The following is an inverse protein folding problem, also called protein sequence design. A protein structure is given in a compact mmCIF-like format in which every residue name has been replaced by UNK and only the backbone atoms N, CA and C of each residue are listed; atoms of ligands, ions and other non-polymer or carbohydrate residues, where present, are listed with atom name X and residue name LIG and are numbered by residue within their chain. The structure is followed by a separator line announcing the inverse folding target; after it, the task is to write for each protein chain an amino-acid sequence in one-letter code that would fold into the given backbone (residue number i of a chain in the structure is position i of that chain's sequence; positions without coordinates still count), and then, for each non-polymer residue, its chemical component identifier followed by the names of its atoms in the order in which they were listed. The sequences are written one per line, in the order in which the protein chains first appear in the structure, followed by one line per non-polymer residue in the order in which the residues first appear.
data_IF_841108229099
#
_entry.id   IF_841108229099
#
_cell.length_a   1.000
_cell.length_b   1.000
_cell.length_c   1.000
_cell.angle_alpha   90.00
_cell.angle_beta   90.00
_cell.angle_gamma   90.00
#
_symmetry.space_group_name_H-M   'P 1'
#
loop_
_entity.id
_entity.type
_entity.pdbx_description
1 polymer ?
#
# COMPACT_ATOMS: atom_id res chain seq x y z
N UNK A 1 -10.02 -32.27 2.92
CA UNK A 1 -9.31 -30.89 2.50
C UNK A 1 -7.61 -30.73 2.74
N UNK A 2 -7.25 -30.09 1.10
CA UNK A 2 -5.60 -30.24 1.75
C UNK A 2 -5.26 -28.87 3.06
N UNK A 3 -4.38 -28.90 3.92
CA UNK A 3 -4.14 -28.12 4.75
C UNK A 3 -3.68 -26.84 3.78
N UNK A 4 -3.23 -26.65 2.74
CA UNK A 4 -3.23 -24.88 1.95
C UNK A 4 -4.59 -24.42 1.56
N UNK A 5 -5.70 -25.35 1.37
CA UNK A 5 -6.98 -24.65 1.01
C UNK A 5 -7.72 -23.93 2.14
N UNK A 6 -7.34 -24.99 3.26
CA UNK A 6 -8.09 -24.25 4.11
C UNK A 6 -7.03 -22.63 4.27
N UNK A 7 -5.71 -22.77 4.73
CA UNK A 7 -4.95 -21.38 5.24
C UNK A 7 -5.67 -20.12 4.43
N UNK A 8 -6.34 -20.77 2.93
CA UNK A 8 -6.91 -19.32 1.62
C UNK A 8 -7.89 -19.46 2.01
N UNK A 9 -8.86 -19.94 2.67
CA UNK A 9 -10.26 -20.52 3.15
C UNK A 9 -10.22 -19.32 4.18
N UNK A 10 -9.50 -19.54 5.16
CA UNK A 10 -8.92 -18.45 6.98
C UNK A 10 -8.98 -17.18 6.22
N UNK A 11 -7.52 -17.40 5.34
CA UNK A 11 -7.33 -15.76 5.13
C UNK A 11 -7.90 -14.58 4.68
N UNK A 12 -9.09 -15.15 3.51
CA UNK A 12 -10.22 -15.07 2.75
C UNK A 12 -11.51 -14.19 3.93
N UNK A 13 -11.65 -14.95 4.96
CA UNK A 13 -12.26 -14.76 5.81
C UNK A 13 -12.21 -13.76 6.51
N UNK A 14 -10.92 -13.44 7.00
CA UNK A 14 -10.11 -12.87 7.73
C UNK A 14 -9.75 -10.98 7.09
N UNK A 15 -9.79 -11.32 5.68
CA UNK A 15 -9.56 -10.34 4.86
C UNK A 15 -11.59 -9.72 4.45
N UNK A 16 -12.63 -10.18 4.87
CA UNK A 16 -13.61 -9.89 4.67
C UNK A 16 -14.17 -9.16 6.14
N UNK A 17 -13.80 -9.94 6.78
CA UNK A 17 -14.13 -9.49 8.51
C UNK A 17 -13.11 -8.09 8.53
N UNK A 18 -12.13 -8.36 8.47
CA UNK A 18 -10.91 -6.57 8.47
C UNK A 18 -11.44 -5.63 7.62
N UNK A 19 -12.68 -5.84 6.29
CA UNK A 19 -13.09 -4.92 5.68
C UNK A 19 -14.08 -4.13 6.69
N UNK A 20 -14.80 -5.34 7.12
CA UNK A 20 -16.37 -4.98 8.00
C UNK A 20 -16.24 -3.82 8.92
N UNK A 21 -14.98 -4.47 9.66
CA UNK A 21 -14.44 -3.80 10.95
C UNK A 21 -13.94 -2.56 9.91
N UNK A 22 -13.19 -1.92 9.61
CA UNK A 22 -13.00 -1.19 9.01
C UNK A 22 -13.64 0.12 8.30
N UNK A 23 -14.57 -0.28 7.58
CA UNK A 23 -16.02 -0.09 6.75
C UNK A 23 -17.03 0.70 8.54
N UNK A 24 -17.50 -0.69 9.34
CA UNK A 24 -17.91 0.00 10.48
C UNK A 24 -17.06 1.37 11.04
N UNK A 25 -15.69 1.06 11.53
CA UNK A 25 -15.14 2.23 12.13
C UNK A 25 -15.26 3.33 11.95
N UNK A 26 -14.92 3.25 10.04
CA UNK A 26 -14.77 4.46 9.32
C UNK A 26 -16.17 5.30 9.36
N UNK A 27 -17.69 4.59 8.94
CA UNK A 27 -18.48 5.31 9.09
C UNK A 27 -19.06 5.72 10.24
N UNK A 28 -18.61 5.09 11.38
CA UNK A 28 -19.08 5.60 12.84
C UNK A 28 -18.07 7.30 13.24
N UNK A 29 -16.95 7.19 12.42
CA UNK A 29 -15.85 8.34 11.92
C UNK A 29 -16.95 9.71 11.33
N UNK A 30 -17.82 9.13 10.47
CA UNK A 30 -18.09 9.85 9.84
C UNK A 30 -19.54 10.13 10.31
N UNK A 31 -20.29 9.93 11.55
CA UNK A 31 -21.10 10.51 12.34
C UNK A 31 -21.07 11.23 13.20
N UNK A 32 -19.42 11.86 13.46
CA UNK A 32 -19.09 12.35 14.81
C UNK A 32 -19.39 13.80 13.86
N UNK A 33 -20.43 14.74 14.37
CA UNK A 33 -19.97 15.98 14.49
C UNK A 33 -19.04 16.85 14.58
N UNK A 34 -18.42 17.22 13.49
CA UNK A 34 -17.42 18.16 13.29
C UNK A 34 -17.71 19.26 14.28
N UNK A 35 -17.54 19.74 15.37
CA UNK A 35 -17.58 20.56 16.54
C UNK A 35 -16.57 22.01 16.18
N UNK A 36 -16.89 23.04 15.87
CA UNK A 36 -16.04 23.76 14.93
C UNK A 36 -14.74 24.58 16.50
N UNK A 37 -13.62 24.52 16.01
CA UNK A 37 -13.50 25.55 14.81
C UNK A 37 -13.74 25.20 13.37
N UNK A 38 -13.55 25.82 12.27
CA UNK A 38 -13.50 25.37 10.71
C UNK A 38 -12.21 24.83 10.65
N UNK A 39 -11.63 23.72 9.90
CA UNK A 39 -10.00 23.55 9.67
C UNK A 39 -9.87 24.84 8.58
N UNK A 40 -8.28 24.80 8.56
CA UNK A 40 -7.61 25.84 7.60
C UNK A 40 -8.06 25.35 6.07
N UNK A 41 -8.44 24.04 5.80
CA UNK A 41 -8.80 23.10 4.92
C UNK A 41 -9.41 22.04 5.37
N UNK A 42 -10.32 22.01 4.83
CA UNK A 42 -11.16 20.37 4.83
C UNK A 42 -11.80 20.25 3.35
N UNK A 43 -11.60 18.22 3.51
CA UNK A 43 -12.00 17.82 2.31
C UNK A 43 -13.33 17.61 2.23
N UNK A 44 -13.85 18.05 0.96
CA UNK A 44 -15.43 17.96 1.16
C UNK A 44 -15.97 17.18 1.47
N UNK A 45 -16.93 16.81 2.07
CA UNK A 45 -17.53 15.40 2.88
C UNK A 45 -18.38 14.64 1.66
N UNK A 46 -19.08 14.98 0.68
CA UNK A 46 -19.60 14.77 -0.69
C UNK A 46 -18.36 13.80 -1.22
N UNK A 47 -17.37 14.49 -1.78
CA UNK A 47 -15.91 13.66 -2.51
C UNK A 47 -15.73 12.62 -1.61
N UNK A 48 -15.64 13.29 0.01
CA UNK A 48 -15.11 11.94 0.72
C UNK A 48 -16.02 10.69 1.04
N UNK A 49 -17.50 11.14 0.69
CA UNK A 49 -18.54 9.43 1.34
C UNK A 49 -18.12 8.94 -0.33
N UNK A 50 -18.01 9.70 -1.81
CA UNK A 50 -18.10 9.15 -2.84
C UNK A 50 -16.89 7.83 -3.26
N UNK A 51 -15.72 9.13 -2.31
CA UNK A 51 -14.63 7.80 -2.53
C UNK A 51 -14.70 6.56 -1.79
N UNK A 52 -15.30 6.98 -0.44
CA UNK A 52 -15.52 5.65 0.68
C UNK A 52 -16.34 4.58 0.17
N UNK A 53 -17.23 4.75 -0.57
CA UNK A 53 -17.95 3.97 -1.15
C UNK A 53 -17.78 3.11 -2.71
N UNK A 54 -16.74 3.82 -3.04
CA UNK A 54 -16.30 3.79 -4.33
C UNK A 54 -14.83 2.09 -3.55
N UNK A 55 -14.59 2.64 -2.92
CA UNK A 55 -13.13 1.91 -2.43
C UNK A 55 -14.61 0.58 -1.58
N UNK A 56 -14.94 0.52 -0.80
CA UNK A 56 -15.61 -0.42 -0.27
C UNK A 56 -16.45 -1.30 -1.34
N UNK A 57 -17.13 -0.83 -2.35
CA UNK A 57 -17.38 -1.46 -3.81
C UNK A 57 -16.22 -2.17 -4.40
N UNK A 58 -15.16 -1.47 -4.59
CA UNK A 58 -14.13 -2.21 -5.24
C UNK A 58 -13.44 -3.14 -4.45
N UNK A 59 -13.36 -3.10 -3.17
CA UNK A 59 -13.00 -3.78 -2.22
C UNK A 59 -13.65 -5.31 -2.19
N UNK A 60 -15.04 -5.47 -1.91
CA UNK A 60 -16.05 -6.20 -1.47
C UNK A 60 -16.06 -6.73 -3.04
N UNK A 61 -16.27 -6.53 -4.63
CA UNK A 61 -16.42 -6.96 -5.34
C UNK A 61 -14.74 -7.74 -5.84
N UNK A 62 -13.33 -7.21 -5.57
CA UNK A 62 -12.38 -8.38 -5.68
C UNK A 62 -12.29 -9.87 -4.79
N UNK A 63 -12.85 -9.19 -3.42
CA UNK A 63 -12.97 -10.51 -2.91
C UNK A 63 -13.36 -11.33 -2.78
N UNK A 64 -14.97 -11.35 -3.44
CA UNK A 64 -15.95 -11.75 -3.95
C UNK A 64 -15.60 -12.57 -5.18
N UNK A 65 -14.88 -11.87 -6.52
CA UNK A 65 -14.52 -12.16 -7.44
C UNK A 65 -12.72 -13.82 -6.71
N UNK A 66 -12.25 -12.87 -5.62
CA UNK A 66 -11.34 -14.02 -5.38
C UNK A 66 -12.14 -15.40 -4.94
N UNK A 67 -12.96 -15.24 -4.26
CA UNK A 67 -13.90 -16.38 -3.58
C UNK A 67 -14.38 -17.19 -5.38
N UNK A 68 -15.02 -16.40 -5.60
CA UNK A 68 -15.82 -17.37 -7.12
C UNK A 68 -15.04 -17.58 -8.02
N UNK A 69 -13.84 -17.94 -8.34
CA UNK A 69 -12.63 -18.22 -8.60
C UNK A 69 -12.10 -19.58 -8.20
N UNK A 70 -12.18 -19.80 -6.55
CA UNK A 70 -11.21 -20.46 -6.24
C UNK A 70 -12.45 -21.78 -6.05
N UNK A 71 -13.70 -21.40 -5.79
CA UNK A 71 -14.73 -22.01 -5.83
C UNK A 71 -14.99 -22.95 -7.36
N UNK A 72 -14.94 -22.24 -8.56
CA UNK A 72 -14.77 -22.59 -9.40
C UNK A 72 -13.23 -23.63 -10.02
N UNK A 73 -12.55 -23.29 -9.49
CA UNK A 73 -11.47 -23.74 -9.55
C UNK A 73 -11.04 -25.25 -9.10
N UNK A 74 -11.79 -25.41 -7.59
CA UNK A 74 -11.70 -27.04 -7.31
C UNK A 74 -12.15 -28.04 -7.75
N UNK A 75 -11.37 -28.73 -8.90
CA UNK A 75 -12.25 -29.51 -9.70
C UNK A 75 -13.11 -30.90 -9.06
N UNK A 76 -14.05 -30.60 -10.00
CA UNK A 76 -15.13 -31.47 -9.36
C UNK A 76 -14.78 -33.45 -9.39
N UNK A 77 -13.49 -33.61 -9.02
CA UNK A 77 -12.72 -34.49 -9.52
C UNK A 77 -12.83 -35.55 -8.60
N UNK A 78 -13.39 -35.60 -7.17
CA UNK A 78 -13.70 -36.73 -6.08
C UNK A 78 -14.46 -37.34 -6.65
N UNK A 79 -15.83 -37.60 -7.88
CA UNK A 79 -16.60 -38.24 -7.99
C UNK A 79 -17.10 -39.47 -8.93
N UNK A 80 -15.65 -39.41 -9.66
CA UNK A 80 -15.96 -39.93 -10.45
C UNK A 80 -14.20 -40.76 -10.19
N UNK A 81 -13.78 -41.79 -9.77
CA UNK A 81 -12.85 -43.10 -9.52
C UNK A 81 -13.95 -44.00 -10.02
N UNK A 82 -14.53 -44.30 -10.84
CA UNK A 82 -15.05 -45.70 -11.77
C UNK A 82 -14.26 -45.83 -12.51
N UNK A 83 -13.26 -47.04 -12.72
CA UNK A 83 -12.88 -48.25 -12.92
C UNK A 83 -12.52 -48.17 -14.24
N UNK A 84 -12.05 -46.94 -15.11
CA UNK A 84 -10.90 -47.38 -16.63
C UNK A 84 -9.49 -47.36 -16.52
N UNK A 85 -9.33 -48.62 -17.39
CA UNK A 85 -8.04 -49.03 -17.66
C UNK A 85 -6.66 -48.30 -17.69
N UNK A 86 -5.31 -48.37 -17.20
CA UNK A 86 -4.39 -47.92 -18.34
C UNK A 86 -4.00 -48.23 -19.40
N UNK A 87 -4.02 -46.80 -19.98
CA UNK A 87 -2.70 -47.49 -21.50
C UNK A 87 -2.10 -46.04 -22.19
N UNK A 88 -1.03 -46.23 -21.69
CA UNK A 88 0.15 -45.74 -22.22
C UNK A 88 0.20 -44.24 -22.53
N UNK A 89 1.33 -43.55 -21.69
CA UNK A 89 1.51 -42.26 -21.70
C UNK A 89 2.31 -41.65 -22.66
N UNK A 90 1.90 -40.92 -23.88
CA UNK A 90 2.91 -40.16 -24.11
C UNK A 90 3.51 -39.09 -23.51
N UNK A 91 4.55 -38.94 -23.40
CA UNK A 91 5.17 -38.21 -22.74
C UNK A 91 6.42 -36.89 -23.12
N UNK A 92 5.33 -36.20 -23.40
CA UNK A 92 5.17 -35.10 -24.03
C UNK A 92 5.57 -33.69 -22.63
N UNK A 93 6.56 -33.80 -22.85
CA UNK A 93 7.48 -33.15 -21.38
C UNK A 93 6.75 -31.78 -22.08
N UNK A 94 5.81 -30.61 -21.89
CA UNK A 94 5.67 -29.57 -22.09
C UNK A 94 6.79 -28.61 -20.78
N UNK A 95 7.13 -27.75 -21.73
CA UNK A 95 8.12 -26.31 -21.14
C UNK A 95 7.72 -26.51 -19.59
N UNK A 96 8.42 -26.90 -18.49
CA UNK A 96 7.37 -26.06 -17.02
C UNK A 96 7.74 -24.46 -17.55
N UNK A 97 6.35 -23.88 -17.52
CA UNK A 97 6.29 -22.55 -17.54
C UNK A 97 6.33 -21.95 -16.19
N UNK A 98 7.76 -21.40 -15.69
CA UNK A 98 7.96 -21.32 -14.51
C UNK A 98 7.01 -20.58 -13.94
N UNK A 99 5.82 -21.01 -13.02
CA UNK A 99 4.98 -20.51 -12.27
C UNK A 99 5.76 -19.00 -11.83
N UNK A 100 4.66 -18.00 -12.80
CA UNK A 100 5.17 -16.86 -12.76
C UNK A 100 4.10 -16.00 -11.99
N UNK A 101 5.09 -15.37 -10.60
CA UNK A 101 3.84 -15.23 -9.18
C UNK A 101 4.15 -13.87 -9.90
N UNK A 102 2.85 -13.40 -10.66
CA UNK A 102 2.19 -12.79 -10.43
C UNK A 102 1.86 -12.52 -8.65
N UNK A 103 1.23 -11.10 -8.24
CA UNK A 103 0.99 -10.92 -7.09
C UNK A 103 -0.47 -11.48 -6.56
N UNK A 104 -1.33 -12.81 -6.61
CA UNK A 104 -1.78 -13.68 -6.00
C UNK A 104 -2.75 -13.05 -5.13
N UNK A 105 -4.19 -12.97 -5.19
CA UNK A 105 -4.94 -13.03 -4.31
C UNK A 105 -4.51 -13.48 -2.75
N UNK A 106 -4.07 -14.65 -2.58
CA UNK A 106 -3.31 -14.95 -1.00
C UNK A 106 -1.76 -14.33 -0.77
N UNK A 107 -1.19 -13.53 -1.72
CA UNK A 107 -0.01 -12.97 -0.84
C UNK A 107 -0.04 -11.55 -0.97
N UNK A 108 -1.24 -11.21 -1.92
CA UNK A 108 -1.45 -9.44 -1.57
C UNK A 108 -2.07 -9.20 -0.12
N UNK A 109 -3.05 -10.30 0.46
CA UNK A 109 -3.94 -10.47 1.33
C UNK A 109 -3.52 -10.11 2.52
N UNK A 110 -2.52 -10.42 3.19
CA UNK A 110 -1.93 -9.63 4.60
C UNK A 110 -1.98 -8.47 4.55
N UNK A 111 -1.13 -7.63 3.45
CA UNK A 111 -0.79 -6.38 3.40
C UNK A 111 -2.05 -5.74 3.39
N UNK A 112 -3.20 -6.26 2.62
CA UNK A 112 -4.67 -5.94 2.64
C UNK A 112 -5.28 -5.61 4.46
N UNK A 113 -5.45 -6.81 4.78
CA UNK A 113 -5.62 -6.83 6.23
C UNK A 113 -4.60 -5.67 6.85
N UNK A 114 -3.57 -5.89 6.91
CA UNK A 114 -2.47 -4.91 7.64
C UNK A 114 -3.07 -2.92 7.34
N UNK A 115 -3.46 -2.80 6.23
CA UNK A 115 -4.19 -1.53 6.22
C UNK A 115 -5.07 -1.29 6.34
N UNK A 116 -6.35 -2.27 6.16
CA UNK A 116 -7.72 -2.01 7.06
C UNK A 116 -7.12 -1.90 8.59
N UNK A 117 -6.51 -2.85 8.92
CA UNK A 117 -6.05 -2.32 10.73
C UNK A 117 -5.43 -1.20 10.76
N UNK A 118 -4.57 -0.77 10.16
CA UNK A 118 -4.08 0.36 10.46
C UNK A 118 -5.08 1.65 10.14
N UNK A 119 -5.62 1.71 9.32
CA UNK A 119 -6.87 2.68 8.64
C UNK A 119 -8.12 2.96 10.13
N UNK A 120 -8.24 1.31 10.78
CA UNK A 120 -9.06 1.07 12.24
C UNK A 120 -8.51 1.63 13.02
N UNK A 121 -7.68 1.86 12.94
CA UNK A 121 -6.27 2.22 14.32
C UNK A 121 -6.34 3.71 14.39
N UNK A 122 -6.66 4.44 13.10
CA UNK A 122 -6.28 5.92 12.81
C UNK A 122 -7.77 6.41 13.56
N UNK A 123 -8.87 5.87 13.14
CA UNK A 123 -10.31 6.24 12.80
C UNK A 123 -10.47 5.69 14.92
N UNK A 124 -9.73 5.15 15.41
CA UNK A 124 -10.41 4.99 17.04
C UNK A 124 -9.39 5.88 17.61
N UNK A 125 -8.18 6.36 16.88
CA UNK A 125 -7.14 7.31 17.50
C UNK A 125 -7.91 8.71 17.00
N UNK A 126 -8.36 9.36 15.96
CA UNK A 126 -8.76 10.24 15.92
C UNK A 126 -10.27 10.64 16.75
N UNK A 127 -10.92 9.45 17.11
CA UNK A 127 -12.01 9.72 18.15
C UNK A 127 -11.42 9.77 19.71
N UNK A 128 -10.11 9.25 20.21
CA UNK A 128 -9.87 10.11 20.91
C UNK A 128 -9.17 11.20 21.40
N UNK A 129 -9.07 11.71 19.98
CA UNK A 129 -8.19 12.90 19.85
C UNK A 129 -7.19 12.57 20.08
N UNK A 130 -6.12 11.84 19.67
CA UNK A 130 -4.57 11.31 19.71
C UNK A 130 -4.47 11.08 18.37
N UNK A 131 -3.96 12.39 18.03
CA UNK A 131 -4.00 13.03 17.13
C UNK A 131 -2.63 12.45 16.14
N UNK A 132 -1.33 12.38 16.67
CA UNK A 132 -0.26 11.65 16.84
C UNK A 132 -0.06 10.05 16.29
N UNK A 133 -0.83 9.33 17.21
CA UNK A 133 -1.20 8.26 16.72
C UNK A 133 -1.77 7.75 15.18
N UNK A 134 -2.66 8.66 14.92
CA UNK A 134 -3.60 8.81 13.56
C UNK A 134 -2.59 8.97 12.52
N UNK A 135 -1.87 9.89 12.33
CA UNK A 135 -0.98 9.78 11.87
C UNK A 135 0.00 8.89 11.57
N UNK A 136 0.80 8.42 12.94
CA UNK A 136 1.83 7.23 12.56
C UNK A 136 0.82 5.94 11.70
N UNK A 137 -0.10 5.33 12.18
CA UNK A 137 -1.49 4.66 11.96
C UNK A 137 -1.42 4.91 10.20
N UNK A 138 -1.97 6.13 9.84
CA UNK A 138 -2.00 6.21 8.64
C UNK A 138 -0.58 6.23 7.30
N UNK A 139 0.45 6.69 7.85
CA UNK A 139 1.82 6.30 7.77
C UNK A 139 2.09 4.87 7.12
N UNK A 140 2.27 3.97 8.60
CA UNK A 140 2.10 3.14 8.29
C UNK A 140 1.25 2.37 7.18
N UNK A 141 0.12 2.71 6.80
CA UNK A 141 -0.77 2.05 5.81
C UNK A 141 -0.18 2.81 4.56
N UNK A 142 0.34 3.59 4.13
CA UNK A 142 0.75 4.25 3.23
C UNK A 142 1.98 3.76 2.36
N UNK A 143 2.68 3.18 3.76
CA UNK A 143 4.41 2.09 3.70
C UNK A 143 3.59 1.10 2.99
N UNK A 144 2.92 0.09 3.46
CA UNK A 144 2.30 -1.02 3.64
C UNK A 144 1.99 -1.04 1.94
N UNK A 145 1.26 0.09 1.53
CA UNK A 145 0.19 -0.17 0.35
C UNK A 145 1.45 0.30 -0.46
N UNK A 146 2.12 1.25 -0.38
CA UNK A 146 3.32 1.99 -1.29
C UNK A 146 4.39 0.70 -2.06
N UNK A 147 4.25 0.21 -0.79
CA UNK A 147 5.36 -1.29 -1.51
C UNK A 147 4.60 -2.35 -2.02
N UNK A 148 3.22 -2.73 -1.65
CA UNK A 148 3.12 -3.31 -3.40
C UNK A 148 2.90 -2.72 -4.48
N UNK A 149 2.58 -1.52 -4.80
CA UNK A 149 2.46 -1.07 -5.97
C UNK A 149 3.53 -0.65 -6.20
N UNK A 150 4.80 -0.74 -5.57
CA UNK A 150 6.24 -0.75 -6.03
C UNK A 150 6.62 -1.89 -6.51
N UNK A 151 6.36 -3.04 -5.89
CA UNK A 151 6.65 -4.00 -5.54
C UNK A 151 6.14 -4.62 -7.26
N UNK A 152 4.94 -5.00 -7.50
CA UNK A 152 4.60 -5.30 -8.70
C UNK A 152 4.60 -4.05 -9.66
N UNK A 153 5.28 -3.03 -9.89
CA UNK A 153 5.74 -2.15 -10.81
C UNK A 153 7.10 -2.95 -11.41
N UNK A 154 7.59 -3.03 -10.29
CA UNK A 154 9.19 -3.57 -10.44
C UNK A 154 8.72 -4.92 -11.53
N UNK A 155 7.97 -5.89 -10.90
CA UNK A 155 7.73 -7.15 -11.74
C UNK A 155 7.13 -7.13 -13.06
N UNK A 156 6.40 -5.76 -13.53
CA UNK A 156 5.60 -5.35 -15.08
C UNK A 156 6.67 -5.00 -15.46
N UNK A 157 8.26 -4.33 -15.32
CA UNK A 157 8.91 -3.50 -16.07
C UNK A 157 9.44 -4.65 -16.83
N UNK A 158 10.15 -5.70 -15.94
CA UNK A 158 11.34 -7.33 -16.06
C UNK A 158 10.14 -8.12 -17.17
N UNK A 159 9.38 -7.81 -17.83
CA UNK A 159 8.29 -8.73 -18.38
C UNK A 159 7.34 -8.18 -19.41
N UNK A 160 7.08 -8.09 -20.60
CA UNK A 160 6.76 -6.90 -21.52
C UNK A 160 4.76 -7.78 -22.11
N UNK A 161 5.09 -9.09 -21.59
CA UNK A 161 4.01 -10.03 -22.39
C UNK A 161 2.48 -10.75 -21.17
N UNK A 162 2.84 -10.47 -20.04
CA UNK A 162 1.78 -10.70 -19.08
C UNK A 162 0.69 -9.88 -18.88
N UNK A 163 -0.64 -10.73 -19.45
CA UNK A 163 -2.16 -9.87 -19.11
C UNK A 163 -2.28 -10.00 -17.46
N UNK A 164 -2.35 -8.85 -17.20
CA UNK A 164 -2.24 -7.70 -15.94
C UNK A 164 -2.73 -7.96 -14.64
N UNK A 165 -2.61 -8.28 -13.34
CA UNK A 165 -3.00 -8.12 -12.29
C UNK A 165 -3.59 -6.66 -11.64
N UNK A 166 -4.70 -6.47 -12.82
CA UNK A 166 -5.41 -5.12 -12.81
C UNK A 166 -5.79 -4.96 -11.55
N UNK A 167 -6.98 -5.88 -10.99
CA UNK A 167 -7.76 -5.53 -10.22
C UNK A 167 -7.02 -5.46 -8.90
N UNK A 168 -6.27 -6.18 -8.43
CA UNK A 168 -5.35 -6.32 -7.16
C UNK A 168 -4.46 -5.01 -7.06
N UNK A 169 -3.93 -4.58 -8.13
CA UNK A 169 -3.01 -3.38 -8.16
C UNK A 169 -4.09 -2.10 -7.66
N UNK A 170 -5.01 -2.20 -9.18
CA UNK A 170 -6.28 -1.32 -8.42
C UNK A 170 -7.00 -0.95 -6.99
N UNK A 171 -7.17 -1.86 -6.72
CA UNK A 171 -7.62 -2.10 -5.41
C UNK A 171 -6.21 -1.59 -4.14
N UNK A 172 -5.11 -2.37 -4.22
CA UNK A 172 -3.90 -1.38 -3.56
C UNK A 172 -3.81 -0.03 -3.54
N UNK A 173 -3.63 0.69 -4.80
CA UNK A 173 -3.81 2.01 -5.65
C UNK A 173 -5.20 2.49 -4.97
N UNK A 174 -6.18 2.13 -4.78
CA UNK A 174 -6.96 3.15 -4.61
C UNK A 174 -7.17 3.40 -2.57
N UNK A 175 -6.57 2.09 -1.95
CA UNK A 175 -6.35 2.32 -0.64
C UNK A 175 -5.03 3.02 -0.37
N UNK A 176 -3.93 2.68 -1.13
CA UNK A 176 -3.07 4.13 -0.96
C UNK A 176 -3.67 5.73 -1.17
N UNK A 177 -4.26 6.02 -1.80
CA UNK A 177 -4.85 7.23 -2.25
C UNK A 177 -5.79 7.53 -1.11
N UNK A 178 -6.92 6.60 -0.96
CA UNK A 178 -8.00 6.80 0.66
C UNK A 178 -6.63 6.89 1.74
N UNK A 179 -5.90 6.40 2.11
CA UNK A 179 -4.95 6.71 3.38
C UNK A 179 -4.12 8.15 3.13
N UNK A 180 -4.04 8.58 1.88
CA UNK A 180 -3.25 9.82 1.56
C UNK A 180 -4.40 10.87 1.83
N UNK A 181 -5.90 10.55 1.82
CA UNK A 181 -6.80 11.46 1.67
C UNK A 181 -6.95 11.27 3.24
N UNK A 182 -6.94 10.43 3.91
CA UNK A 182 -7.30 10.39 5.32
C UNK A 182 -6.26 11.60 6.13
N UNK A 183 -4.78 11.05 5.64
CA UNK A 183 -3.54 11.80 5.84
C UNK A 183 -3.56 13.61 6.00
N UNK A 184 -4.34 13.93 5.25
CA UNK A 184 -4.61 15.23 4.27
C UNK A 184 -6.19 15.46 5.68
N UNK A 185 -7.07 15.10 5.44
CA UNK A 185 -8.20 15.43 6.40
C UNK A 185 -7.42 15.39 7.58
N UNK A 186 -6.47 14.60 8.52
CA UNK A 186 -6.29 14.43 9.39
C UNK A 186 -4.64 15.62 9.89
N UNK A 187 -4.44 15.82 8.55
CA UNK A 187 -3.66 17.18 8.70
C UNK A 187 -4.32 18.59 8.94
N UNK A 188 -5.47 18.43 8.40
CA UNK A 188 -6.42 20.08 8.50
C UNK A 188 -6.64 19.94 9.56
N UNK A 189 -7.81 18.80 10.51
CA UNK A 189 -8.00 18.84 11.67
C UNK A 189 -6.41 19.38 13.08
N UNK A 190 -5.21 19.20 12.09
CA UNK A 190 -4.14 19.87 13.10
C UNK A 190 -3.73 21.56 12.82
N UNK A 191 -4.13 21.89 12.14
CA UNK A 191 -3.94 23.00 11.34
C UNK A 191 -5.31 23.70 11.62
N UNK A 192 -5.62 24.27 12.84
CA UNK A 192 -6.92 24.62 13.42
C UNK A 192 -6.71 26.48 13.22
N UNK A 193 -5.04 27.07 13.20
CA UNK A 193 -4.87 28.21 13.20
C UNK A 193 -4.93 28.88 11.70
N UNK A 194 -5.95 29.54 11.29
CA UNK A 194 -5.71 30.22 9.93
C UNK A 194 -4.80 30.77 9.33
N UNK A 195 -3.52 30.62 9.90
CA UNK A 195 -2.03 30.64 8.73
C UNK A 195 -2.20 30.03 7.46
N UNK A 196 -1.75 31.20 6.91
CA UNK A 196 -1.57 30.49 5.16
C UNK A 196 -0.21 29.50 5.58
N UNK A 197 -0.35 28.89 4.32
CA UNK A 197 0.88 27.30 4.13
C UNK A 197 1.93 28.38 3.89
N UNK A 198 3.03 27.95 4.80
CA UNK A 198 4.08 28.64 4.24
C UNK A 198 4.17 28.24 2.85
N UNK A 199 5.59 28.87 1.91
CA UNK A 199 6.13 28.24 1.04
C UNK A 199 6.88 27.29 0.76
N UNK A 200 7.66 26.92 2.34
CA UNK A 200 8.50 25.51 2.07
C UNK A 200 7.29 24.56 2.58
N UNK A 201 6.07 24.54 3.24
CA UNK A 201 4.69 23.80 3.33
C UNK A 201 4.40 23.18 2.07
N UNK A 202 4.44 24.46 0.56
CA UNK A 202 3.46 23.75 -0.21
C UNK A 202 4.60 23.12 -1.21
N UNK A 203 5.75 23.60 -1.24
CA UNK A 203 6.90 22.79 -2.11
C UNK A 203 6.94 21.54 -1.57
N UNK A 204 7.15 20.90 -0.50
CA UNK A 204 7.13 19.82 0.49
C UNK A 204 5.85 18.97 -0.01
N UNK A 205 4.44 19.77 0.05
CA UNK A 205 3.42 19.19 -0.37
C UNK A 205 3.58 18.17 -1.67
N UNK A 206 3.69 19.63 -2.46
CA UNK A 206 3.85 19.55 -4.17
C UNK A 206 4.57 18.25 -4.75
N UNK A 207 6.14 18.11 -4.31
CA UNK A 207 7.25 16.94 -4.38
C UNK A 207 6.55 15.87 -3.71
N UNK A 208 5.73 15.88 -2.41
CA UNK A 208 5.50 14.32 -2.51
C UNK A 208 4.17 14.13 -3.38
N UNK A 209 3.15 14.63 -3.72
CA UNK A 209 2.37 14.57 -4.75
C UNK A 209 3.06 14.32 -6.07
N UNK A 210 4.12 14.64 -6.43
CA UNK A 210 4.64 14.48 -7.97
C UNK A 210 4.94 13.39 -7.70
N UNK A 211 5.71 13.27 -6.40
CA UNK A 211 6.92 11.73 -6.57
C UNK A 211 5.99 10.58 -6.33
N UNK A 212 4.97 10.94 -5.77
CA UNK A 212 4.42 9.77 -5.45
C UNK A 212 3.68 9.48 -6.96
N UNK A 213 3.26 9.92 -7.49
CA UNK A 213 2.27 10.04 -8.93
C UNK A 213 3.62 9.15 -9.34
N UNK A 214 4.73 10.12 -9.84
CA UNK A 214 5.79 9.50 -10.89
C UNK A 214 6.43 7.79 -10.29
N UNK A 215 6.23 7.65 -8.86
CA UNK A 215 6.89 6.24 -8.14
C UNK A 215 5.92 5.29 -8.82
N UNK A 216 4.43 5.49 -8.85
CA UNK A 216 3.61 4.25 -8.85
C UNK A 216 3.64 3.88 -9.99
N UNK A 217 4.52 4.47 -11.68
CA UNK A 217 4.36 4.06 -12.65
C UNK A 217 3.78 4.67 -13.67
N UNK A 218 3.55 4.11 -14.91
CA UNK A 218 2.81 4.65 -15.97
C UNK A 218 1.41 5.11 -16.25
N UNK A 219 0.84 3.94 -15.13
CA UNK A 219 -0.58 3.62 -15.10
C UNK A 219 -1.09 5.42 -14.68
N UNK A 220 -1.79 5.98 -15.14
CA UNK A 220 -2.15 7.54 -14.56
C UNK A 220 -3.28 7.36 -13.23
N UNK A 221 -3.95 5.73 -13.46
CA UNK A 221 -4.53 5.33 -11.68
C UNK A 221 -4.15 6.45 -10.85
N UNK A 222 -3.43 6.56 -9.97
CA UNK A 222 -2.68 7.29 -9.53
C UNK A 222 -3.00 8.65 -9.00
N UNK A 223 -2.04 9.41 -10.34
CA UNK A 223 -2.40 10.34 -10.52
C UNK A 223 -4.05 11.08 -10.80
N UNK A 224 -4.36 10.38 -11.26
CA UNK A 224 -5.99 10.83 -11.70
C UNK A 224 -6.72 10.63 -9.84
N UNK A 225 -6.23 10.00 -8.99
CA UNK A 225 -6.51 9.72 -8.07
C UNK A 225 -6.31 11.14 -6.97
N UNK A 226 -4.77 11.34 -6.99
CA UNK A 226 -4.50 12.51 -6.29
C UNK A 226 -5.25 13.85 -6.81
N UNK A 227 -4.96 13.90 -8.03
CA UNK A 227 -6.08 15.22 -8.81
C UNK A 227 -7.23 15.14 -7.90
N UNK A 228 -8.31 13.98 -8.11
CA UNK A 228 -9.59 14.02 -7.14
C UNK A 228 -9.01 14.35 -5.79
N UNK A 229 -8.50 13.60 -4.93
CA UNK A 229 -7.94 14.25 -3.62
C UNK A 229 -7.67 15.87 -3.68
N UNK A 230 -7.16 16.55 -4.70
CA UNK A 230 -6.52 17.75 -4.48
C UNK A 230 -7.61 18.56 -4.68
N UNK A 231 -8.65 18.12 -6.17
CA UNK A 231 -10.24 18.50 -5.90
C UNK A 231 -11.27 18.87 -4.94
N UNK A 232 -10.83 17.65 -4.24
CA UNK A 232 -11.76 17.17 -3.21
C UNK A 232 -11.62 18.27 -1.83
N UNK A 233 -9.74 18.64 -1.75
CA UNK A 233 -9.74 19.99 -0.93
C UNK A 233 -9.93 21.43 -0.90
N UNK A 234 -9.97 21.38 -2.87
CA UNK A 234 -10.11 22.64 -3.26
C UNK A 234 -11.57 23.05 -3.38
N UNK A 235 -12.86 22.51 -3.42
CA UNK A 235 -14.19 22.13 -2.99
C UNK A 235 -14.52 21.92 -1.82
N UNK A 236 -13.41 22.00 -0.11
CA UNK A 236 -14.32 22.02 0.56
C UNK A 236 -14.27 22.96 1.54
N UNK A 237 -14.45 22.99 2.80
CA UNK A 237 -14.75 23.77 3.34
C UNK A 237 -13.23 24.37 3.53
N UNK A 238 -13.13 26.21 3.33
CA UNK A 238 -11.37 26.74 3.58
C UNK A 238 -12.22 28.05 4.72
N UNK A 239 -10.54 28.25 5.12
CA UNK A 239 -11.03 29.53 5.97
C UNK A 239 -9.51 30.27 4.79
N UNK A 240 -8.93 29.84 4.55
CA UNK A 240 -7.39 30.36 3.53
C UNK A 240 -7.34 30.43 2.12
N UNK A 241 -7.49 31.24 1.41
CA UNK A 241 -7.56 31.27 -0.02
C UNK A 241 -6.08 30.66 -0.34
N UNK A 242 -5.08 31.25 -0.06
CA UNK A 242 -3.81 30.03 -0.31
C UNK A 242 -3.38 28.47 -0.80
N UNK A 243 -4.28 27.77 0.21
CA UNK A 243 -4.49 26.66 0.00
C UNK A 243 -5.40 26.48 -1.34
N UNK A 244 -6.11 26.83 -1.02
CA UNK A 244 -7.17 26.78 -2.64
C UNK A 244 -6.24 26.74 -3.94
N UNK A 245 -5.81 28.08 -3.72
CA UNK A 245 -5.17 28.41 -4.87
C UNK A 245 -3.61 27.30 -5.26
N UNK A 246 -2.94 26.58 -4.21
CA UNK A 246 -2.36 26.10 -3.97
C UNK A 246 -2.63 24.68 -4.37
N UNK A 247 -3.87 24.26 -3.86
CA UNK A 247 -4.94 22.57 -4.93
C UNK A 247 -4.74 22.87 -6.12
N UNK A 248 -5.46 23.71 -6.85
CA UNK A 248 -5.51 23.89 -8.25
C UNK A 248 -4.66 24.11 -8.98
N UNK A 249 -3.65 24.90 -8.30
CA UNK A 249 -2.03 24.89 -9.09
C UNK A 249 -1.33 23.64 -9.71
N UNK A 250 -1.77 22.74 -8.17
CA UNK A 250 -1.21 21.39 -8.31
C UNK A 250 -1.77 20.70 -8.81
N UNK A 251 -3.14 20.58 -8.84
CA UNK A 251 -3.93 19.82 -9.73
C UNK A 251 -3.68 19.44 -11.00
N UNK A 252 -3.43 21.02 -11.31
CA UNK A 252 -2.76 21.34 -13.43
C UNK A 252 -1.83 20.78 -13.57
N UNK A 253 -0.61 20.77 -12.64
CA UNK A 253 0.37 20.26 -12.61
C UNK A 253 0.35 18.96 -12.80
N UNK A 254 -0.45 18.17 -11.93
CA UNK A 254 -0.59 16.85 -12.02
C UNK A 254 -1.02 16.45 -13.56
N UNK A 255 -2.16 17.00 -13.63
CA UNK A 255 -2.96 16.47 -14.95
C UNK A 255 -2.33 16.75 -16.34
N UNK A 256 -1.54 18.56 -16.58
CA UNK A 256 0.19 18.22 -17.38
C UNK A 256 0.57 16.97 -17.43
N UNK A 257 1.51 16.92 -16.55
CA UNK A 257 2.68 15.79 -16.06
C UNK A 257 2.12 13.98 -16.63
N UNK A 258 0.07 13.89 -16.26
CA UNK A 258 -0.40 12.67 -17.10
C UNK A 258 -0.75 12.96 -18.40
N UNK A 259 -0.85 13.49 -19.05
CA UNK A 259 -1.25 14.17 -20.55
C UNK A 259 0.51 13.99 -20.87
N UNK A 260 1.36 14.25 -20.82
CA UNK A 260 2.47 14.49 -21.37
C UNK A 260 3.13 12.91 -21.25
N UNK A 261 3.31 12.09 -20.06
CA UNK A 261 3.29 10.67 -20.33
C UNK A 261 2.33 10.05 -21.17
N UNK A 262 1.07 10.35 -21.22
CA UNK A 262 0.59 9.77 -21.94
C UNK A 262 0.60 9.73 -23.50
N UNK A 263 1.38 11.23 -23.97
CA UNK A 263 1.61 11.47 -24.76
C UNK A 263 2.73 11.03 -25.56
N UNK A 264 3.77 10.71 -24.58
CA UNK A 264 5.23 10.58 -24.74
C UNK A 264 4.84 8.32 -25.14
N UNK A 265 3.96 8.13 -24.09
CA UNK A 265 4.18 6.96 -24.21
C UNK A 265 3.27 7.01 -25.87
N UNK A 266 2.17 7.09 -26.37
CA UNK A 266 1.57 7.18 -27.80
C UNK A 266 2.84 7.31 -29.10
N UNK A 267 2.98 8.43 -28.76
CA UNK A 267 4.22 8.77 -29.83
C UNK A 267 5.66 7.34 -30.07
N UNK A 268 5.14 6.43 -29.14
CA UNK A 268 6.56 5.49 -29.33
C UNK A 268 7.84 5.54 -29.34
N UNK A 269 8.10 7.24 -28.21
CA UNK A 269 9.50 7.50 -28.12
C UNK A 269 9.95 6.50 -26.86
N UNK A 270 10.36 6.07 -27.51
CA UNK A 270 11.62 4.14 -26.71
C UNK A 270 12.53 5.13 -26.02
N UNK A 271 12.27 5.42 -24.82
CA UNK A 271 13.85 6.10 -24.09
C UNK A 271 14.80 5.34 -24.56
N UNK A 272 16.33 5.52 -25.17
CA UNK A 272 16.90 5.09 -25.59
C UNK A 272 17.97 4.52 -24.11
N UNK A 273 16.90 3.33 -23.72
CA UNK A 273 17.77 2.92 -21.77
C UNK A 273 18.38 1.91 -22.37
N UNK A 274 19.36 1.78 -23.59
CA UNK A 274 20.45 1.01 -24.42
C UNK A 274 21.91 1.32 -23.07
N UNK A 275 22.51 2.43 -22.40
CA UNK A 275 23.21 3.15 -22.31
C UNK A 275 23.68 1.98 -20.83
N UNK A 276 22.55 2.24 -19.48
CA UNK A 276 23.38 1.11 -18.46
C UNK A 276 23.54 -0.44 -17.91
N UNK A 277 23.84 -1.18 -18.58
CA UNK A 277 23.20 -2.35 -18.59
C UNK A 277 24.62 -2.84 -19.33
N UNK A 278 25.75 -2.52 -19.43
CA UNK A 278 26.89 -3.19 -20.05
C UNK A 278 27.78 -3.23 -19.22
N UNK A 279 27.62 -2.61 -17.78
CA UNK A 279 28.28 -2.90 -16.71
C UNK A 279 27.62 -3.56 -15.83
N UNK A 280 27.76 -5.26 -16.45
CA UNK A 280 28.34 -6.46 -15.50
C UNK A 280 29.17 -6.94 -15.71
N UNK A 281 29.56 -6.42 -14.38
CA UNK A 281 30.88 -6.81 -13.40
C UNK A 281 31.43 -8.54 -14.20
N UNK A 282 32.07 -8.31 -14.60
CA UNK A 282 32.80 -9.98 -15.07
C UNK A 282 33.41 -10.20 -13.91
N UNK A 283 32.10 -10.75 -12.61
CA UNK A 283 32.57 -11.31 -11.10
C UNK A 283 33.31 -12.43 -11.39
N UNK A 284 34.19 -12.55 -11.94
CA UNK A 284 35.07 -13.78 -11.21
C UNK A 284 34.52 -15.45 -11.36
N UNK A 285 34.50 -15.99 -12.55
CA UNK A 285 34.43 -17.47 -12.48
C UNK A 285 35.69 -17.57 -11.66
N UNK A 286 36.16 -17.43 -10.98
CA UNK A 286 36.81 -18.25 -9.91
C UNK A 286 36.66 -19.87 -9.65
N UNK A 287 37.81 -20.69 -10.32
CA UNK A 287 37.51 -22.01 -9.79
C UNK A 287 37.33 -23.06 -8.89
N UNK A 288 36.31 -24.03 -8.72
CA UNK A 288 36.54 -24.62 -7.98
C UNK A 288 37.74 -25.39 -8.56
N UNK A 289 38.57 -25.77 -7.61
CA UNK A 289 38.81 -27.62 -6.75
C UNK A 289 39.15 -27.34 -5.65
N UNK A 290 38.24 -27.81 -4.53
CA UNK A 290 39.71 -29.02 -3.23
C UNK A 290 38.71 -29.52 -2.45
N UNK A 291 37.77 -30.52 -2.03
CA UNK A 291 38.54 -31.47 -1.79
C UNK A 291 38.11 -31.26 0.08
N UNK A 292 37.12 -32.36 0.14
CA UNK A 292 37.68 -32.95 1.72
C UNK A 292 37.91 -32.40 2.43
N UNK A 293 37.00 -33.05 3.78
CA UNK A 293 37.40 -33.59 4.86
C UNK A 293 36.05 -33.21 5.95
N UNK A 294 35.16 -34.21 6.19
CA UNK A 294 35.46 -35.22 7.50
C UNK A 294 34.69 -34.64 9.20
N UNK A 295 33.83 -35.10 9.51
CA UNK A 295 34.13 -35.40 10.77
C UNK A 295 34.61 -34.85 11.65
N UNK A 296 33.75 -33.81 12.80
CA UNK A 296 33.85 -33.94 14.04
C UNK A 296 33.10 -33.16 15.12
N UNK A 297 32.63 -33.90 15.70
CA UNK A 297 31.64 -33.40 16.94
C UNK A 297 32.43 -33.48 17.94
N UNK A 298 32.23 -32.23 19.12
CA UNK A 298 32.16 -32.02 20.23
C UNK A 298 31.49 -30.75 20.83
N UNK A 299 30.42 -30.93 21.51
CA UNK A 299 30.49 -30.88 22.95
C UNK A 299 31.51 -30.32 23.16
N UNK A 300 31.11 -29.13 24.03
CA UNK A 300 31.20 -27.68 25.48
C UNK A 300 30.55 -27.05 25.76
N UNK A 301 30.48 -26.85 26.83
CA UNK A 301 29.20 -26.82 28.07
C UNK A 301 30.17 -25.65 28.44
N UNK A 302 29.00 -24.34 28.62
CA UNK A 302 29.34 -23.30 30.12
C UNK A 302 30.00 -22.19 29.52
N UNK A 303 30.08 -20.74 30.38
CA UNK A 303 29.25 -20.53 31.44
C UNK A 303 28.55 -19.14 31.12
N UNK A 304 27.95 -18.73 31.94
CA UNK A 304 26.89 -17.10 32.09
C UNK A 304 28.30 -16.08 32.91
N UNK A 305 28.61 -14.99 32.16
CA UNK A 305 28.54 -13.94 33.48
C UNK A 305 27.48 -13.01 33.69
N UNK A 306 27.45 -13.33 34.84
CA UNK A 306 27.44 -11.55 35.85
C UNK A 306 26.70 -10.18 35.32
N UNK A 307 25.68 -10.06 36.29
CA UNK A 307 25.47 -8.58 37.00
C UNK A 307 26.81 -7.91 36.80
N UNK A 308 26.63 -6.59 36.19
CA UNK A 308 27.03 -5.41 36.99
C UNK A 308 26.05 -4.39 36.99
N UNK A 309 25.93 -4.07 37.99
CA UNK A 309 25.04 -3.04 38.12
C UNK A 309 26.30 -1.84 37.61
N UNK A 310 25.21 -0.92 36.64
CA UNK A 310 25.61 0.48 36.41
C UNK A 310 25.23 1.40 37.13
N UNK A 311 24.98 2.35 38.16
CA UNK A 311 24.59 3.13 38.52
C UNK A 311 24.52 4.62 37.85
N UNK A 312 23.72 5.15 37.08
CA UNK A 312 22.99 5.80 36.35
C UNK A 312 23.32 7.29 37.09
N UNK A 313 23.60 7.99 37.24
CA UNK A 313 23.32 9.29 37.68
C UNK A 313 22.18 10.15 37.07
N UNK A 314 20.67 10.41 37.91
CA UNK A 314 19.39 11.07 37.76
C UNK A 314 19.94 12.64 36.99
N UNK A 315 20.09 13.04 36.15
CA UNK A 315 19.46 14.19 35.38
C UNK A 315 18.37 14.99 36.62
N UNK A 316 19.10 16.05 36.98
CA UNK A 316 17.49 16.74 37.46
C UNK A 316 16.59 17.53 36.70
N UNK A 317 15.28 17.00 36.46
CA UNK A 317 14.18 17.01 35.86
C UNK A 317 14.27 18.37 36.08
N UNK A 318 14.20 19.20 35.19
CA UNK A 318 13.40 20.90 35.36
C UNK A 318 12.23 21.02 35.04
N UNK A 319 11.72 21.80 36.13
CA UNK A 319 10.21 22.15 36.47
C UNK A 319 9.73 22.98 35.18
N UNK A 320 9.30 22.69 34.82
CA UNK A 320 8.43 24.04 33.93
C UNK A 320 7.73 24.23 34.39
N UNK A 321 7.73 25.91 35.11
CA UNK A 321 6.59 26.61 35.88
C UNK A 321 5.10 26.84 34.81
N UNK A 322 3.92 26.66 35.31
CA UNK A 322 2.35 26.74 34.36
C UNK A 322 2.27 28.29 35.27
N UNK A 323 2.01 28.87 34.09
CA UNK A 323 1.36 29.92 34.56
C UNK A 323 -0.01 29.74 34.78
N UNK A 324 -0.71 30.53 35.90
CA UNK A 324 -2.33 30.88 35.63
C UNK A 324 -2.43 32.10 36.15
#
# INVERSE_FOLDING_TARGET
MSPLRMKDTVLRSLGLFSLFITTTVQMWMFSIPTVAPTPAYSINPFFLYLAFLAQIFLQLWWLLRASLRSALAAPASDSFKEDAEPLLESSFVMPSTRDIRVWDIPTYLPYYILGNLCISAWAIACQHNRISLAQISLLAAIIVQLRVVLSTFNNVHQRSNIISPGITLLVSKTSLCMSVMYLWRTWGLIDHFSTLPSFEQRIHSGVVFLLLTVATGPDPTVGLAFIYILLSLYFGAYQNSGWHSFFVIESVVLAVLLALDSIIIRLGFKPNTHIVNDGRFSETQSLNPFEDNEESSTFLQSPAPDSSKDDIPMLPLHRQQVFS
#
